data_IF_588690529717
#
_entry.id   IF_588690529717
#
_cell.length_a   1.000
_cell.length_b   1.000
_cell.length_c   1.000
_cell.angle_alpha   90.00
_cell.angle_beta   90.00
_cell.angle_gamma   90.00
#
_symmetry.space_group_name_H-M   'P 1'
#
loop_
_entity.id
_entity.type
_entity.pdbx_description
1 polymer ?
#
# COMPACT_ATOMS: atom_id res chain seq x y z
N UNK A 1 -10.26 7.45 13.81
CA UNK A 1 -11.90 7.46 13.47
C UNK A 1 -12.38 6.90 11.72
N UNK A 2 -13.69 6.37 11.44
CA UNK A 2 -13.63 6.16 10.64
C UNK A 2 -14.61 7.12 9.81
N UNK A 3 -14.81 7.27 8.41
CA UNK A 3 -15.46 8.32 7.59
C UNK A 3 -16.50 7.24 6.78
N UNK A 4 -17.61 7.29 6.33
CA UNK A 4 -18.81 6.16 5.69
C UNK A 4 -19.18 8.22 4.36
N UNK A 5 -18.89 7.29 3.27
CA UNK A 5 -18.93 8.02 2.31
C UNK A 5 -20.40 7.63 1.71
N UNK A 6 -21.48 8.00 0.96
CA UNK A 6 -22.76 8.07 0.51
C UNK A 6 -22.83 7.50 -0.56
N UNK A 7 -21.62 7.82 -1.91
CA UNK A 7 -21.22 6.49 -2.74
C UNK A 7 -19.36 6.32 -2.61
N UNK A 8 -19.63 5.29 -2.87
CA UNK A 8 -18.94 4.14 -2.70
C UNK A 8 -17.41 4.79 -3.59
N UNK A 9 -18.10 4.89 -5.33
CA UNK A 9 -17.23 5.18 -6.18
C UNK A 9 -16.79 6.75 -6.24
N UNK A 10 -17.28 7.48 -5.62
CA UNK A 10 -17.27 8.61 -5.20
C UNK A 10 -16.42 8.96 -4.30
N UNK A 11 -15.91 8.48 -3.59
CA UNK A 11 -15.28 8.73 -2.07
C UNK A 11 -13.86 8.97 -2.25
N UNK A 12 -13.12 7.98 -3.51
CA UNK A 12 -12.13 9.14 -3.46
C UNK A 12 -11.74 10.33 -4.11
N UNK A 13 -12.89 10.59 -5.41
CA UNK A 13 -12.46 11.94 -5.67
C UNK A 13 -12.65 13.20 -4.71
N UNK A 14 -14.33 13.08 -3.63
CA UNK A 14 -14.17 13.19 -2.33
C UNK A 14 -13.01 13.60 -1.52
N UNK A 15 -12.39 12.50 -1.09
CA UNK A 15 -11.20 12.64 -0.36
C UNK A 15 -10.27 14.04 -0.91
N UNK A 16 -9.46 13.44 -2.11
CA UNK A 16 -9.13 14.13 -2.58
C UNK A 16 -9.67 15.77 -2.59
N UNK A 17 -10.78 16.29 -2.96
CA UNK A 17 -11.18 17.43 -2.94
C UNK A 17 -10.91 18.07 -1.79
N UNK A 18 -11.10 17.21 -0.34
CA UNK A 18 -12.29 17.58 0.64
C UNK A 18 -10.78 17.20 2.20
N UNK A 19 -10.78 15.79 1.88
CA UNK A 19 -9.87 15.19 3.13
C UNK A 19 -8.56 15.64 2.75
N UNK A 20 -7.62 15.47 2.07
CA UNK A 20 -6.59 15.38 1.71
C UNK A 20 -6.20 17.37 2.02
N UNK A 21 -6.37 18.33 1.54
CA UNK A 21 -6.28 19.46 1.62
C UNK A 21 -6.05 19.57 3.51
N UNK A 22 -7.25 19.16 4.11
CA UNK A 22 -7.52 19.32 5.80
C UNK A 22 -6.25 18.46 6.64
N UNK A 23 -6.55 17.17 5.88
CA UNK A 23 -4.90 16.20 6.48
C UNK A 23 -3.54 16.61 6.05
N UNK A 24 -3.58 17.92 5.11
CA UNK A 24 -1.82 18.32 4.78
C UNK A 24 -1.71 19.57 5.70
N UNK A 25 -3.02 20.34 5.71
CA UNK A 25 -2.78 21.67 6.38
C UNK A 25 -2.69 21.39 8.13
N UNK A 26 -3.01 20.72 8.51
CA UNK A 26 -3.13 19.89 9.75
C UNK A 26 -1.91 19.54 10.06
N UNK A 27 -1.08 18.87 9.09
CA UNK A 27 0.26 18.09 9.23
C UNK A 27 1.16 19.00 8.93
N UNK A 28 1.28 20.27 8.00
CA UNK A 28 1.52 21.67 7.54
C UNK A 28 1.87 22.78 9.07
N UNK A 29 1.37 22.48 9.46
CA UNK A 29 0.45 22.98 11.00
C UNK A 29 1.51 22.64 12.06
N UNK A 30 1.58 21.23 11.83
CA UNK A 30 2.16 20.61 13.38
C UNK A 30 1.54 20.03 14.42
N UNK A 31 -0.03 20.20 13.88
CA UNK A 31 -1.01 19.70 14.26
C UNK A 31 -1.40 18.08 14.60
N UNK A 32 -0.50 17.61 13.28
CA UNK A 32 -0.79 15.91 13.50
C UNK A 32 1.21 16.06 12.92
N UNK A 33 1.31 14.35 13.64
CA UNK A 33 2.72 14.55 13.07
C UNK A 33 2.69 13.25 11.95
N UNK A 34 1.72 12.26 12.20
CA UNK A 34 1.08 11.56 10.81
C UNK A 34 0.41 11.09 10.63
N UNK A 35 -0.47 10.64 9.28
CA UNK A 35 -2.07 10.10 9.17
C UNK A 35 -2.07 9.28 8.11
N UNK A 36 -2.59 7.99 8.04
CA UNK A 36 -2.98 7.78 7.22
C UNK A 36 -4.75 7.04 6.78
N UNK A 37 -4.78 6.57 5.70
CA UNK A 37 -6.31 5.91 5.88
C UNK A 37 -5.94 4.56 5.08
N UNK A 38 -7.33 3.13 5.29
CA UNK A 38 -7.10 2.71 4.46
C UNK A 38 -8.72 2.17 4.48
N UNK A 39 -9.26 1.06 3.34
CA UNK A 39 -10.35 1.12 2.45
C UNK A 39 -11.23 -0.37 2.98
N UNK A 40 -12.34 0.09 3.92
CA UNK A 40 -12.76 -1.28 4.38
C UNK A 40 -14.13 -0.64 4.76
N UNK A 41 -14.78 -1.21 3.07
CA UNK A 41 -16.36 -1.03 3.22
C UNK A 41 -17.16 -1.70 3.97
N UNK A 42 -18.06 -0.91 4.65
CA UNK A 42 -18.41 0.91 4.30
C UNK A 42 -17.49 1.90 4.41
N UNK A 43 -16.47 1.89 5.21
CA UNK A 43 -16.16 2.99 5.56
C UNK A 43 -14.41 3.05 5.06
N UNK A 44 -14.13 4.12 4.89
CA UNK A 44 -12.48 4.66 5.42
C UNK A 44 -12.06 5.11 6.63
N UNK A 45 -11.16 3.96 7.23
CA UNK A 45 -10.52 4.06 8.54
C UNK A 45 -9.41 5.08 8.36
N UNK A 46 -9.50 6.27 8.77
CA UNK A 46 -8.56 7.09 8.90
C UNK A 46 -8.28 7.22 10.45
N UNK A 47 -6.79 6.98 10.25
CA UNK A 47 -6.00 7.03 11.46
C UNK A 47 -5.06 8.22 11.63
N UNK A 48 -5.10 8.94 12.73
CA UNK A 48 -4.21 10.75 12.98
C UNK A 48 -3.36 9.99 14.30
N UNK A 49 -2.08 10.27 14.10
CA UNK A 49 -1.16 10.90 15.41
C UNK A 49 -0.99 12.26 15.51
N UNK A 50 -1.87 12.29 16.34
CA UNK A 50 -1.84 13.88 16.83
C UNK A 50 -1.01 13.93 17.97
N UNK A 51 -0.37 15.51 18.32
CA UNK A 51 0.41 15.92 19.26
C UNK A 51 -0.34 16.42 20.45
N UNK A 52 -2.04 16.95 19.86
CA UNK A 52 -2.70 18.17 20.50
C UNK A 52 -4.46 18.08 20.25
N UNK A 53 -5.16 17.94 21.71
CA UNK A 53 -6.25 18.38 22.12
C UNK A 53 -6.92 18.94 20.95
N UNK A 54 -6.42 20.26 20.48
CA UNK A 54 -7.19 21.09 19.82
C UNK A 54 -7.15 20.73 18.84
N UNK A 55 -6.66 20.03 17.97
CA UNK A 55 -6.21 19.93 16.52
C UNK A 55 -7.73 18.41 16.15
N UNK A 56 -7.67 17.67 17.02
CA UNK A 56 -9.00 16.31 16.60
C UNK A 56 -9.94 17.68 16.86
N UNK A 57 -10.43 18.44 17.81
CA UNK A 57 -11.74 19.04 17.53
C UNK A 57 -11.54 19.95 16.44
N UNK A 58 -11.31 20.84 15.90
CA UNK A 58 -10.69 21.21 14.71
C UNK A 58 -11.22 20.03 13.40
N UNK A 59 -10.85 19.14 13.33
CA UNK A 59 -11.06 17.97 12.23
C UNK A 59 -12.06 17.46 12.36
N UNK A 60 -12.85 17.32 13.37
CA UNK A 60 -14.11 16.65 14.27
C UNK A 60 -15.35 17.72 13.72
N UNK A 61 -14.48 19.16 13.85
CA UNK A 61 -15.91 20.12 13.30
C UNK A 61 -15.87 20.47 11.69
N UNK A 62 -14.69 20.14 11.05
CA UNK A 62 -14.51 20.17 9.98
C UNK A 62 -14.97 18.53 9.03
N UNK A 63 -15.08 17.37 9.55
CA UNK A 63 -15.63 16.31 9.42
C UNK A 63 -17.51 16.40 9.66
N UNK A 64 -17.96 17.28 10.24
CA UNK A 64 -19.50 17.51 10.76
C UNK A 64 -19.79 18.47 9.69
N UNK A 65 -19.09 19.69 8.85
CA UNK A 65 -19.18 20.24 7.80
C UNK A 65 -19.32 19.52 6.54
N UNK A 66 -18.22 18.45 6.56
CA UNK A 66 -18.37 17.81 5.33
C UNK A 66 -20.09 16.73 5.30
N UNK A 67 -20.35 16.87 6.67
CA UNK A 67 -21.37 15.49 6.64
C UNK A 67 -22.99 16.37 6.19
N UNK A 68 -22.68 17.79 6.61
CA UNK A 68 -23.76 18.72 6.73
C UNK A 68 -23.89 19.43 5.13
N UNK A 69 -22.87 19.01 4.61
CA UNK A 69 -22.62 19.51 2.82
C UNK A 69 -22.56 18.41 1.87
N UNK A 70 -23.29 17.08 2.70
CA UNK A 70 -23.34 15.54 2.02
C UNK A 70 -22.78 15.40 1.26
N UNK A 71 -20.94 15.66 1.85
CA UNK A 71 -19.80 14.88 0.93
C UNK A 71 -19.35 13.79 1.83
N UNK A 72 -19.60 13.71 3.09
CA UNK A 72 -19.73 12.24 3.31
C UNK A 72 -20.72 11.72 4.44
N UNK A 73 -21.52 10.53 4.66
CA UNK A 73 -22.55 10.18 5.38
C UNK A 73 -22.55 10.21 6.26
N UNK A 74 -21.36 10.01 7.19
CA UNK A 74 -21.59 10.29 8.71
C UNK A 74 -20.21 9.86 9.42
N UNK A 75 -19.44 10.06 10.29
CA UNK A 75 -17.90 10.16 10.67
C UNK A 75 -18.28 9.57 12.77
N UNK A 76 -17.40 8.66 12.77
CA UNK A 76 -16.94 8.50 14.12
C UNK A 76 -15.69 8.69 14.99
N UNK A 77 -15.99 7.86 15.59
CA UNK A 77 -14.72 8.00 16.59
C UNK A 77 -14.62 6.19 16.97
N UNK A 78 -13.36 5.62 16.91
CA UNK A 78 -12.70 5.01 17.21
C UNK A 78 -11.32 4.78 17.40
N UNK A 79 -11.19 3.64 18.62
CA UNK A 79 -9.67 3.26 19.19
C UNK A 79 -8.75 2.32 18.10
N UNK A 80 -7.58 2.98 17.62
CA UNK A 80 -6.95 2.29 17.11
C UNK A 80 -5.85 1.26 18.10
N UNK A 81 -6.19 0.18 17.65
CA UNK A 81 -4.84 -1.06 18.07
C UNK A 81 -4.20 -1.47 16.90
N UNK A 82 -3.14 -1.12 16.78
CA UNK A 82 -1.93 -1.38 16.29
C UNK A 82 -1.30 -3.32 16.17
N UNK A 83 -1.79 -3.42 15.28
CA UNK A 83 -1.52 -5.21 14.61
C UNK A 83 0.07 -5.29 15.01
N UNK A 84 0.61 -5.28 15.37
CA UNK A 84 2.25 -4.42 16.14
C UNK A 84 2.68 -6.23 16.02
N UNK A 85 1.90 -7.25 16.39
CA UNK A 85 2.64 -8.54 16.56
C UNK A 85 2.46 -8.76 14.82
N UNK A 86 1.62 -8.16 13.95
CA UNK A 86 1.33 -8.75 12.41
C UNK A 86 2.55 -7.92 11.96
N UNK A 87 3.16 -7.16 11.91
CA UNK A 87 3.84 -6.20 11.18
C UNK A 87 5.33 -6.51 12.43
N UNK A 88 5.82 -7.32 12.78
CA UNK A 88 6.94 -8.17 13.61
C UNK A 88 7.61 -7.06 14.63
N UNK A 89 6.70 -6.49 15.60
CA UNK A 89 7.63 -6.05 16.88
C UNK A 89 6.95 -4.26 16.46
N UNK A 90 7.46 -3.56 17.63
CA UNK A 90 6.96 -1.93 17.61
C UNK A 90 8.11 -1.50 16.66
N UNK A 91 9.43 -2.00 16.08
CA UNK A 91 9.90 -1.52 15.12
C UNK A 91 9.54 -1.99 13.31
N UNK A 92 8.86 -2.80 13.63
CA UNK A 92 8.16 -3.26 12.24
C UNK A 92 6.99 -2.26 11.94
N UNK A 93 6.25 -1.95 13.21
CA UNK A 93 4.96 -1.44 13.26
C UNK A 93 5.41 0.00 12.92
N UNK A 94 6.56 0.77 13.51
CA UNK A 94 7.08 1.81 13.63
C UNK A 94 6.82 2.13 11.49
N UNK A 95 8.00 1.47 11.30
CA UNK A 95 8.25 1.17 9.63
C UNK A 95 6.94 1.64 9.18
N UNK A 96 6.08 0.87 9.17
CA UNK A 96 4.88 0.79 8.76
C UNK A 96 3.91 1.81 8.74
N UNK A 97 3.99 2.72 9.61
CA UNK A 97 3.17 4.22 10.26
C UNK A 97 4.02 4.71 9.22
N UNK A 98 5.37 4.92 9.34
CA UNK A 98 6.45 5.96 8.38
C UNK A 98 5.64 5.39 7.23
N UNK A 99 5.49 4.31 6.42
CA UNK A 99 4.93 3.90 5.12
C UNK A 99 3.22 4.46 4.85
N UNK A 100 2.98 4.31 6.33
CA UNK A 100 1.17 3.99 5.69
C UNK A 100 0.96 5.89 5.48
N UNK A 101 1.90 6.48 6.09
CA UNK A 101 1.46 8.15 5.92
C UNK A 101 1.79 8.45 4.50
N UNK A 102 3.40 8.05 3.93
CA UNK A 102 3.68 8.69 2.83
C UNK A 102 2.34 8.28 1.77
N UNK A 103 1.92 6.98 1.32
CA UNK A 103 1.43 5.71 0.91
C UNK A 103 -0.24 6.74 1.07
N UNK A 104 0.09 6.95 2.14
CA UNK A 104 -1.86 7.59 1.97
C UNK A 104 -1.53 8.81 0.96
N UNK A 105 -0.49 9.91 1.34
CA UNK A 105 -0.36 10.97 0.64
C UNK A 105 -0.13 11.04 -0.85
N UNK A 106 0.50 10.10 -1.68
CA UNK A 106 1.00 9.60 -2.79
C UNK A 106 -0.35 9.00 -3.09
N UNK A 107 -1.42 7.96 -2.24
CA UNK A 107 -2.38 7.50 -3.20
C UNK A 107 -3.58 9.06 -3.41
N UNK A 108 -3.55 10.22 -2.84
CA UNK A 108 -4.67 10.87 -2.59
C UNK A 108 -4.06 11.76 -4.52
N UNK A 109 -2.89 11.76 -4.44
CA UNK A 109 -1.63 12.63 -5.01
C UNK A 109 -2.23 11.88 -6.66
N UNK A 110 -2.37 10.35 -6.76
CA UNK A 110 -2.07 9.49 -7.93
C UNK A 110 -3.59 9.89 -8.33
N UNK A 111 -4.68 10.09 -7.46
CA UNK A 111 -6.11 10.11 -7.93
C UNK A 111 -6.31 11.35 -8.36
N UNK A 112 -5.51 12.59 -7.86
CA UNK A 112 -5.51 13.85 -8.30
C UNK A 112 -5.19 14.67 -9.60
N UNK A 113 -4.35 13.93 -9.68
CA UNK A 113 -3.26 13.54 -11.06
C UNK A 113 -4.58 12.71 -12.59
N UNK A 114 -5.17 11.75 -11.44
CA UNK A 114 -5.67 11.27 -12.64
C UNK A 114 -5.87 9.86 -13.10
N UNK A 115 -4.42 10.27 -13.21
CA UNK A 115 -3.85 8.16 -13.68
C UNK A 115 -2.24 8.42 -13.48
N UNK A 116 -1.42 7.52 -13.12
CA UNK A 116 0.11 7.34 -13.73
C UNK A 116 -0.14 6.66 -15.00
N UNK A 117 0.92 6.75 -15.78
CA UNK A 117 1.25 6.02 -16.98
C UNK A 117 1.36 4.26 -16.98
N UNK A 118 2.05 4.15 -16.17
CA UNK A 118 1.74 2.80 -15.83
C UNK A 118 0.87 2.28 -15.42
N UNK A 119 -0.62 2.77 -15.17
CA UNK A 119 -1.73 2.06 -14.43
C UNK A 119 -1.28 2.11 -12.99
N UNK A 120 -2.50 1.58 -12.27
CA UNK A 120 -2.00 1.60 -10.91
C UNK A 120 -1.69 0.29 -10.32
N UNK A 121 -1.97 -0.52 -10.71
CA UNK A 121 -1.47 -2.16 -10.51
C UNK A 121 0.60 -2.06 -10.56
N UNK A 122 0.09 -1.79 -12.09
CA UNK A 122 1.85 -1.91 -12.69
C UNK A 122 2.97 -0.95 -11.66
N UNK A 123 2.42 0.30 -11.08
CA UNK A 123 2.77 1.19 -10.24
C UNK A 123 3.20 0.68 -9.06
N UNK A 124 2.20 -0.10 -8.57
CA UNK A 124 2.13 -0.90 -7.27
C UNK A 124 2.91 -1.97 -7.05
N UNK A 125 3.01 -2.99 -8.47
CA UNK A 125 4.21 -3.99 -8.50
C UNK A 125 5.47 -3.20 -8.37
N UNK A 126 5.66 -1.98 -9.09
CA UNK A 126 7.09 -1.62 -9.04
C UNK A 126 7.29 -1.07 -8.06
N UNK A 127 6.39 -0.36 -7.08
CA UNK A 127 6.80 -0.22 -5.26
C UNK A 127 6.84 -1.28 -4.54
N UNK A 128 6.19 -2.20 -4.65
CA UNK A 128 6.05 -3.66 -3.97
C UNK A 128 7.63 -4.26 -4.56
N UNK A 129 8.40 -4.10 -5.51
CA UNK A 129 9.47 -5.10 -5.80
C UNK A 129 10.49 -3.71 -5.40
N UNK A 130 10.60 -2.21 -5.28
CA UNK A 130 11.62 -1.32 -4.67
C UNK A 130 11.73 -2.51 -3.14
N UNK A 131 10.56 -2.08 -2.73
CA UNK A 131 10.12 -2.64 -0.72
C UNK A 131 11.15 -3.51 -0.51
N UNK A 132 10.60 -5.06 -1.62
CA UNK A 132 11.26 -6.06 -1.62
C UNK A 132 13.04 -6.70 -1.55
N UNK A 133 13.06 -5.74 -3.04
CA UNK A 133 14.68 -5.53 -2.70
C UNK A 133 15.47 -4.84 -2.02
N UNK A 134 15.06 -3.83 -1.10
CA UNK A 134 15.14 -2.72 -0.84
C UNK A 134 16.09 -3.04 0.95
N UNK A 135 14.62 -4.11 1.17
CA UNK A 135 14.96 -5.13 2.20
C UNK A 135 16.07 -6.53 2.69
N UNK A 136 17.12 -6.13 1.26
CA UNK A 136 17.92 -7.38 0.96
C UNK A 136 17.37 -8.67 0.45
N UNK A 137 16.14 -8.99 0.01
CA UNK A 137 15.44 -10.18 -0.10
C UNK A 137 16.47 -10.66 -2.00
N UNK A 138 16.78 -11.64 -1.97
CA UNK A 138 17.13 -12.20 -2.80
C UNK A 138 16.01 -12.99 -3.89
N UNK A 139 16.04 -12.72 -5.15
CA UNK A 139 14.95 -13.48 -6.01
C UNK A 139 13.98 -14.39 -5.86
N UNK A 140 14.65 -15.09 -5.37
CA UNK A 140 13.68 -16.79 -4.59
C UNK A 140 12.86 -16.35 -3.28
N UNK A 141 13.71 -15.47 -2.51
CA UNK A 141 12.77 -15.13 -1.51
C UNK A 141 11.81 -13.66 -1.19
N UNK A 142 11.86 -13.07 -2.18
CA UNK A 142 10.47 -11.98 -3.02
C UNK A 142 9.41 -13.22 -3.32
N UNK A 143 9.95 -13.98 -4.00
CA UNK A 143 9.05 -15.08 -4.37
C UNK A 143 8.34 -15.94 -3.36
N UNK A 144 8.95 -15.87 -2.38
CA UNK A 144 8.36 -16.80 -0.78
C UNK A 144 7.83 -15.23 -0.42
N UNK A 145 8.11 -14.35 -0.27
CA UNK A 145 7.24 -12.91 0.14
C UNK A 145 5.96 -13.21 -0.81
N UNK A 146 6.23 -13.25 -1.93
CA UNK A 146 4.58 -13.49 -2.48
C UNK A 146 3.44 -14.99 -2.22
N UNK A 147 4.31 -15.59 -1.85
CA UNK A 147 3.42 -16.66 -1.46
C UNK A 147 2.66 -16.71 -0.25
N UNK A 148 3.53 -15.58 0.40
CA UNK A 148 2.72 -15.27 1.44
C UNK A 148 1.30 -14.64 1.53
N UNK A 149 2.33 -13.29 0.73
CA UNK A 149 0.58 -12.86 -0.02
C UNK A 149 -0.53 -13.66 -0.54
N UNK A 150 -0.18 -14.61 -1.41
CA UNK A 150 -0.99 -15.98 -1.91
C UNK A 150 -2.08 -16.31 -1.01
N UNK A 151 -0.77 -16.73 0.34
CA UNK A 151 -2.12 -17.00 1.23
C UNK A 151 -3.20 -16.63 1.82
N UNK A 152 -2.85 -15.49 2.16
CA UNK A 152 -3.68 -14.15 2.32
C UNK A 152 -4.51 -13.78 1.62
N UNK A 153 -4.64 -13.81 0.43
CA UNK A 153 -5.01 -13.86 -1.00
C UNK A 153 -5.50 -15.01 -2.18
N UNK A 154 -5.90 -15.95 -1.36
CA UNK A 154 -6.24 -17.13 -2.30
C UNK A 154 -6.88 -16.93 -3.75
N UNK A 155 -6.40 -17.29 -4.46
CA UNK A 155 -7.22 -17.47 -6.55
C UNK A 155 -8.69 -17.94 -5.81
N UNK A 156 -9.88 -16.88 -6.04
CA UNK A 156 -10.85 -17.82 -6.20
C UNK A 156 -10.85 -18.56 -7.21
N UNK A 157 -11.84 -20.13 -6.91
CA UNK A 157 -11.34 -20.68 -8.07
C UNK A 157 -12.28 -20.95 -9.61
N UNK A 158 -12.79 -19.55 -9.88
CA UNK A 158 -12.94 -19.29 -11.02
C UNK A 158 -12.11 -18.80 -12.12
N UNK A 159 -10.88 -18.34 -11.80
CA UNK A 159 -9.95 -17.89 -12.35
C UNK A 159 -9.21 -19.50 -13.27
N UNK A 160 -8.91 -18.95 -14.42
CA UNK A 160 -8.87 -19.83 -15.27
C UNK A 160 -7.05 -19.91 -15.87
N UNK A 161 -6.37 -21.26 -15.94
CA UNK A 161 -4.98 -21.18 -16.35
C UNK A 161 -4.45 -20.36 -17.34
N UNK A 162 -5.19 -20.24 -18.23
CA UNK A 162 -5.13 -19.01 -19.34
C UNK A 162 -4.89 -17.23 -19.18
N UNK A 163 -6.01 -16.94 -18.50
CA UNK A 163 -5.81 -15.82 -17.41
C UNK A 163 -4.80 -15.66 -16.60
N UNK A 164 -4.13 -16.44 -16.18
CA UNK A 164 -3.28 -17.02 -15.51
C UNK A 164 -1.69 -16.58 -16.10
N UNK A 165 -1.64 -16.80 -17.08
CA UNK A 165 -0.63 -17.15 -17.73
C UNK A 165 0.18 -16.09 -18.56
N UNK A 166 -1.00 -15.75 -19.25
CA UNK A 166 -1.04 -13.95 -19.54
C UNK A 166 -0.63 -13.43 -18.55
N UNK A 167 -1.12 -13.15 -17.34
CA UNK A 167 -0.29 -12.14 -16.27
C UNK A 167 0.64 -12.52 -15.72
N UNK A 168 1.09 -13.65 -16.09
CA UNK A 168 2.61 -13.69 -15.66
C UNK A 168 3.63 -13.00 -16.75
N UNK A 169 3.85 -13.51 -17.85
CA UNK A 169 4.35 -12.68 -18.98
C UNK A 169 3.86 -10.90 -18.60
N UNK A 170 3.27 -10.70 -18.23
CA UNK A 170 2.89 -9.12 -18.19
C UNK A 170 3.94 -8.51 -17.19
N UNK A 171 3.44 -9.16 -15.72
CA UNK A 171 4.09 -9.28 -14.79
C UNK A 171 5.60 -9.25 -14.14
N UNK A 172 6.07 -10.31 -15.20
CA UNK A 172 7.44 -10.44 -15.27
C UNK A 172 8.36 -9.60 -15.55
N UNK A 173 8.34 -8.57 -16.36
CA UNK A 173 8.76 -7.10 -16.76
C UNK A 173 9.15 -6.54 -15.55
N UNK A 174 7.95 -6.33 -15.19
CA UNK A 174 7.93 -5.21 -14.01
C UNK A 174 8.49 -5.67 -12.54
N UNK A 175 8.45 -6.89 -12.12
CA UNK A 175 9.60 -7.48 -11.48
C UNK A 175 11.10 -7.27 -11.21
N UNK A 176 11.25 -7.48 -13.01
CA UNK A 176 12.98 -7.24 -13.39
C UNK A 176 12.86 -5.62 -13.03
N UNK A 177 12.47 -4.92 -13.56
CA UNK A 177 12.47 -3.52 -13.71
C UNK A 177 13.71 -3.08 -12.67
N UNK A 178 14.13 -2.22 -13.42
CA UNK A 178 14.81 -1.21 -12.54
C UNK A 178 14.14 -0.31 -11.31
N UNK A 179 13.89 -0.25 -10.45
CA UNK A 179 13.13 0.32 -9.44
C UNK A 179 13.92 1.21 -8.45
N UNK A 180 15.30 1.47 -8.56
CA UNK A 180 15.98 2.44 -8.13
C UNK A 180 15.21 3.80 -7.87
N UNK A 181 15.11 4.86 -6.62
CA UNK A 181 14.17 5.91 -6.67
C UNK A 181 14.71 6.45 -7.65
N UNK A 182 16.41 6.75 -7.99
CA UNK A 182 16.69 7.52 -9.07
C UNK A 182 17.32 7.09 -10.10
N UNK A 183 16.63 6.16 -10.30
CA UNK A 183 17.18 4.93 -11.07
C UNK A 183 16.29 5.54 -12.55
N UNK A 184 16.31 4.73 -13.81
CA UNK A 184 15.41 5.09 -15.20
C UNK A 184 13.83 4.82 -15.27
N UNK A 185 13.19 4.60 -14.35
CA UNK A 185 11.85 5.13 -13.80
C UNK A 185 11.48 5.82 -13.18
N UNK A 186 12.11 6.42 -11.98
CA UNK A 186 11.80 7.12 -11.14
C UNK A 186 12.59 8.33 -10.89
N UNK A 187 13.86 8.27 -11.74
CA UNK A 187 14.56 9.43 -11.81
C UNK A 187 14.16 11.23 -12.41
N UNK A 188 15.30 12.10 -12.24
CA UNK A 188 14.40 13.27 -13.48
C UNK A 188 14.15 13.06 -14.66
N UNK A 189 13.22 13.18 -15.22
CA UNK A 189 12.79 13.13 -16.40
C UNK A 189 12.41 12.21 -17.38
N UNK A 190 12.35 10.96 -16.38
CA UNK A 190 11.63 9.58 -16.44
C UNK A 190 9.84 9.83 -16.42
N UNK A 191 9.94 8.22 -16.82
CA UNK A 191 7.91 8.44 -16.94
C UNK A 191 7.38 8.24 -15.17
N UNK A 192 7.90 7.68 -14.31
CA UNK A 192 7.19 8.00 -12.97
C UNK A 192 7.96 8.78 -12.36
N UNK A 193 8.30 9.78 -12.63
CA UNK A 193 9.38 10.93 -12.05
C UNK A 193 8.16 11.73 -10.52
N UNK A 194 6.96 11.61 -10.62
CA UNK A 194 6.01 12.52 -10.04
C UNK A 194 5.93 11.44 -9.07
N UNK A 195 6.44 10.04 -9.00
CA UNK A 195 5.82 8.71 -7.90
C UNK A 195 7.28 9.03 -7.29
N UNK A 196 8.36 9.48 -7.39
CA UNK A 196 9.95 9.17 -7.53
C UNK A 196 9.96 9.62 -5.77
N UNK A 197 8.77 10.13 -4.84
CA UNK A 197 8.82 10.03 -3.83
C UNK A 197 8.70 9.33 -2.69
N UNK A 198 7.49 8.55 -3.74
CA UNK A 198 6.69 7.69 -2.98
C UNK A 198 7.43 6.38 -2.99
N UNK A 199 8.53 6.12 -4.00
CA UNK A 199 9.25 5.02 -4.74
C UNK A 199 10.35 4.83 -3.12
N UNK A 200 11.09 6.09 -2.78
CA UNK A 200 11.54 6.86 -1.97
C UNK A 200 11.10 6.55 -0.44
N UNK A 201 10.08 6.12 -0.33
CA UNK A 201 9.55 5.88 1.39
C UNK A 201 9.32 4.18 0.99
N UNK A 202 9.09 3.28 -0.23
CA UNK A 202 9.54 1.84 0.08
C UNK A 202 10.52 1.61 0.46
N UNK A 203 11.85 2.29 -0.50
CA UNK A 203 12.40 2.04 -0.49
C UNK A 203 13.40 2.13 0.96
N UNK A 204 13.38 3.10 1.53
CA UNK A 204 13.53 3.37 3.51
C UNK A 204 12.51 2.45 4.18
N UNK A 205 11.57 2.07 3.98
CA UNK A 205 10.68 1.06 4.71
C UNK A 205 11.70 -0.36 4.31
N UNK A 206 12.07 -0.73 3.35
CA UNK A 206 12.29 -1.86 2.94
C UNK A 206 13.60 -1.92 3.93
N UNK A 207 14.91 -0.54 3.87
CA UNK A 207 16.16 -1.02 4.54
C UNK A 207 16.04 -0.90 5.32
N UNK A 208 15.11 -0.25 6.16
CA UNK A 208 14.80 -0.41 7.86
C UNK A 208 14.16 -1.41 8.00
N UNK A 209 13.24 -2.20 7.46
CA UNK A 209 13.26 -3.56 7.88
C UNK A 209 13.84 -4.34 8.17
N UNK A 210 15.38 -4.42 6.74
CA UNK A 210 16.23 -5.41 6.59
C UNK A 210 17.19 -4.73 7.59
N UNK A 211 17.16 -4.07 8.18
CA UNK A 211 18.13 -3.55 9.30
C UNK A 211 17.51 -4.13 10.47
N UNK A 212 16.49 -4.28 10.98
CA UNK A 212 15.54 -4.65 11.91
C UNK A 212 16.50 -6.23 11.92
N UNK A 213 15.85 -6.94 10.96
CA UNK A 213 16.37 -8.16 11.04
C UNK A 213 18.18 -8.36 11.51
N UNK A 214 18.80 -7.78 10.88
CA UNK A 214 20.28 -7.81 11.28
C UNK A 214 20.51 -7.19 12.66
N UNK A 215 19.86 -6.73 13.11
CA UNK A 215 19.88 -5.89 14.52
C UNK A 215 19.20 -6.82 15.66
N UNK A 216 18.43 -8.03 15.33
CA UNK A 216 18.23 -8.77 15.78
C UNK A 216 16.49 -8.51 16.24
N UNK A 217 16.01 -7.55 16.59
CA UNK A 217 14.70 -6.50 16.95
C UNK A 217 13.34 -6.41 16.38
N UNK A 218 13.92 -7.24 14.83
CA UNK A 218 12.20 -7.87 14.12
C UNK A 218 11.58 -9.09 14.65
N UNK A 219 10.49 -9.11 15.53
CA UNK A 219 10.02 -10.25 16.04
C UNK A 219 9.36 -11.04 15.28
N UNK A 220 8.83 -11.20 14.17
CA UNK A 220 8.69 -11.57 13.14
C UNK A 220 9.21 -11.92 11.72
N UNK A 221 9.31 -13.29 10.92
CA UNK A 221 9.90 -12.98 9.64
C UNK A 221 10.02 -12.22 8.59
N UNK A 222 10.91 -11.44 8.39
CA UNK A 222 10.69 -10.86 7.43
C UNK A 222 9.79 -10.53 5.77
N UNK A 223 9.77 -11.83 5.41
CA UNK A 223 9.03 -12.17 4.40
C UNK A 223 7.43 -11.66 4.73
N UNK A 224 7.14 -11.96 5.84
CA UNK A 224 5.44 -12.42 6.36
C UNK A 224 5.46 -11.02 6.35
N UNK A 225 6.69 -9.98 7.16
CA UNK A 225 5.85 -8.60 7.71
C UNK A 225 6.06 -7.87 6.38
N UNK A 226 6.95 -7.86 5.27
CA UNK A 226 6.82 -7.15 3.86
C UNK A 226 5.68 -7.92 3.31
N UNK A 227 5.14 -9.43 3.06
CA UNK A 227 3.71 -9.56 2.49
C UNK A 227 2.81 -8.40 3.44
N UNK A 228 2.81 -8.53 4.68
CA UNK A 228 1.46 -7.86 5.49
C UNK A 228 1.64 -6.14 4.72
N UNK A 229 3.04 -5.80 4.36
CA UNK A 229 2.61 -4.10 3.57
C UNK A 229 2.57 -4.09 2.38
N UNK A 230 3.08 -4.71 1.64
CA UNK A 230 1.84 -5.46 0.58
C UNK A 230 0.67 -5.42 0.66
N UNK A 231 -0.59 -5.90 1.65
CA UNK A 231 -1.53 -5.99 1.36
C UNK A 231 -2.18 -4.91 2.18
N UNK A 232 -1.49 -4.05 2.78
CA UNK A 232 -1.84 -3.07 3.66
C UNK A 232 -1.81 -1.33 2.35
N UNK A 233 -0.95 -1.65 1.83
CA UNK A 233 -0.37 -0.80 0.52
C UNK A 233 -1.52 -1.03 -0.76
N UNK A 234 -1.84 -2.77 -1.18
CA UNK A 234 -2.95 -3.08 -2.05
C UNK A 234 -4.29 -2.21 -1.39
N UNK A 235 -4.65 -2.63 -0.03
CA UNK A 235 -5.74 -2.26 0.56
C UNK A 235 -6.23 -0.44 0.58
N UNK A 236 -4.92 0.12 0.66
CA UNK A 236 -5.13 1.38 1.02
C UNK A 236 -5.21 2.31 -0.96
N UNK A 237 -4.89 1.65 -1.79
CA UNK A 237 -4.69 1.71 -3.22
C UNK A 237 -6.16 1.40 -3.82
N UNK A 238 -6.63 0.46 -2.78
CA UNK A 238 -8.22 0.40 -3.28
C UNK A 238 -8.48 -1.07 -4.30
N UNK A 239 -7.23 -1.97 -4.41
CA UNK A 239 -7.14 -3.00 -5.24
C UNK A 239 -8.22 -4.16 -4.36
N UNK A 240 -9.36 -3.98 -5.73
CA UNK A 240 -10.03 -5.57 -5.22
C UNK A 240 -9.12 -6.79 -4.76
N UNK A 241 -9.86 -7.65 -4.09
CA UNK A 241 -9.09 -8.68 -3.40
C UNK A 241 -8.83 -9.74 -4.75
N UNK A 242 -9.92 -9.62 -5.82
CA UNK A 242 -9.46 -10.58 -7.08
C UNK A 242 -7.97 -9.80 -7.59
N UNK A 243 -8.17 -9.11 -7.84
CA UNK A 243 -6.96 -8.20 -8.17
C UNK A 243 -5.49 -8.53 -7.37
N UNK A 244 -5.58 -8.48 -6.28
CA UNK A 244 -4.91 -8.48 -5.17
C UNK A 244 -4.26 -10.16 -5.25
N UNK A 245 -5.19 -11.16 -5.43
CA UNK A 245 -4.67 -12.71 -5.04
C UNK A 245 -4.19 -12.83 -7.05
N UNK A 246 -4.82 -12.45 -7.88
CA UNK A 246 -4.39 -12.87 -9.17
C UNK A 246 -2.40 -12.57 -9.71
N UNK A 247 -2.35 -10.59 -9.01
CA UNK A 247 -1.52 -10.49 -9.30
C UNK A 247 -0.63 -10.92 -8.15
N UNK A 248 -0.21 -11.40 -6.87
CA UNK A 248 0.12 -11.88 -6.41
C UNK A 248 0.74 -13.29 -6.60
N UNK A 249 -0.45 -14.42 -7.36
CA UNK A 249 -0.34 -15.60 -7.26
C UNK A 249 0.44 -15.26 -9.17
N UNK A 250 0.35 -13.97 -9.85
CA UNK A 250 1.49 -14.07 -10.58
C UNK A 250 2.97 -13.93 -10.65
N UNK A 251 3.04 -13.05 -9.57
CA UNK A 251 4.85 -12.40 -9.35
C UNK A 251 5.06 -13.75 -8.85
N UNK A 252 4.37 -14.53 -7.86
CA UNK A 252 4.81 -15.65 -7.12
C UNK A 252 5.29 -16.93 -8.13
N UNK A 253 4.87 -16.55 -9.56
CA UNK A 253 4.61 -17.97 -10.19
C UNK A 253 5.77 -17.18 -11.42
N UNK A 254 6.07 -15.70 -11.52
CA UNK A 254 7.12 -15.19 -12.42
C UNK A 254 8.58 -15.60 -11.62
N UNK A 255 8.47 -15.64 -10.60
CA UNK A 255 9.86 -15.91 -9.82
C UNK A 255 10.29 -17.36 -9.60
N UNK A 256 8.92 -18.09 -9.12
CA UNK A 256 9.52 -19.36 -8.00
C UNK A 256 9.22 -20.45 -9.49
N UNK A 257 8.65 -20.55 -10.72
CA UNK A 257 8.22 -21.00 -11.66
C UNK A 257 7.51 -22.10 -11.04
N UNK A 258 6.14 -21.43 -10.65
CA UNK A 258 5.00 -22.93 -10.03
C UNK A 258 4.63 -23.05 -10.99
N UNK A 259 4.05 -24.53 -10.64
CA UNK A 259 3.71 -24.61 -12.11
C UNK A 259 1.94 -24.20 -11.73
N UNK A 260 1.60 -24.05 -13.18
CA UNK A 260 -0.68 -23.87 -13.72
C UNK A 260 -1.26 -25.12 -12.45
N UNK A 261 -2.16 -24.42 -11.96
CA UNK A 261 -2.80 -25.65 -10.92
C UNK A 261 -3.17 -26.93 -11.15
N UNK A 262 -2.99 -27.19 -12.55
CA UNK A 262 -3.17 -28.61 -13.16
C UNK A 262 -1.32 -29.34 -12.85
N UNK A 263 -0.56 -28.62 -12.23
CA UNK A 263 0.32 -29.70 -11.94
C UNK A 263 1.22 -29.74 -13.56
N UNK A 264 1.31 -29.21 -14.28
CA UNK A 264 2.53 -29.10 -15.47
C UNK A 264 3.58 -28.45 -15.04
N UNK A 265 4.39 -28.95 -14.63
CA UNK A 265 5.68 -28.37 -14.84
C UNK A 265 6.15 -28.57 -16.32
N UNK A 266 6.61 -27.82 -17.14
CA UNK A 266 7.06 -28.47 -18.43
C UNK A 266 8.40 -27.71 -18.53
N UNK A 267 9.31 -28.16 -19.12
CA UNK A 267 10.63 -28.39 -18.68
C UNK A 267 11.68 -27.01 -18.74
#
# INVERSE_FOLDING_TARGET
MHVEFPDWVRAEPTAVRHLAPLLRDAHAEGGITSWWFIRKHPCWRLRLHTARPPVRARLSTELDHLVSAGHVARWWEGVYEPETAAFGGPEGMEAAHQLFHADSDAVLDLVAVGASPLGRRELSLLLCSQLLRASGLEWYEQGDAWDHVCRERPLPTDVTAEQLHGLVEDVRPLLLADTAPDGAMFGLGHPLEGSSAWANAFDRTGRRLGAAVRDGVLERGLRRVLAYQVIFHWNRLGLSTRAQAAMAWAARAAILNVPDQDGRVRP
#
